data_IF_832732110256
#
_entry.id   IF_832732110256
#
_cell.length_a   1.000
_cell.length_b   1.000
_cell.length_c   1.000
_cell.angle_alpha   90.00
_cell.angle_beta   90.00
_cell.angle_gamma   90.00
#
_symmetry.space_group_name_H-M   'P 1'
#
loop_
_entity.id
_entity.type
_entity.pdbx_description
1 polymer ?
#
# COMPACT_ATOMS: atom_id res chain seq x y z
N UNK A 1 49.69 -51.73 0.01
CA UNK A 1 50.96 -51.67 -0.71
C UNK A 1 50.94 -51.94 -1.93
N UNK A 2 50.87 -50.68 -2.90
CA UNK A 2 50.67 -49.99 -4.11
C UNK A 2 51.45 -48.88 -4.65
N UNK A 3 52.28 -49.02 -5.88
CA UNK A 3 53.34 -47.92 -5.96
C UNK A 3 52.65 -46.50 -6.91
N UNK A 4 53.83 -45.99 -6.66
CA UNK A 4 53.62 -44.58 -7.85
C UNK A 4 53.43 -44.59 -9.49
N UNK A 5 53.14 -44.13 -10.15
CA UNK A 5 53.48 -43.44 -11.38
C UNK A 5 53.02 -42.53 -12.15
N UNK A 6 53.43 -41.58 -12.36
CA UNK A 6 53.13 -39.83 -13.05
C UNK A 6 52.67 -39.82 -14.19
N UNK A 7 52.45 -38.39 -14.39
CA UNK A 7 52.16 -37.49 -15.34
C UNK A 7 51.02 -38.12 -16.80
N UNK A 8 50.08 -36.83 -16.92
CA UNK A 8 49.71 -36.52 -18.22
C UNK A 8 48.50 -35.19 -18.50
N UNK A 9 49.48 -34.11 -18.33
CA UNK A 9 48.52 -33.11 -18.99
C UNK A 9 47.04 -33.13 -19.51
N UNK A 10 46.21 -32.51 -19.62
CA UNK A 10 45.84 -31.53 -20.38
C UNK A 10 44.74 -30.64 -20.15
N UNK A 11 45.13 -29.34 -20.59
CA UNK A 11 44.46 -27.94 -20.49
C UNK A 11 42.84 -28.02 -21.01
N UNK A 12 42.17 -27.45 -20.14
CA UNK A 12 41.18 -26.10 -20.79
C UNK A 12 40.45 -25.84 -19.74
N UNK A 13 40.49 -24.14 -19.26
CA UNK A 13 39.96 -23.15 -19.14
C UNK A 13 38.73 -22.98 -18.62
N UNK A 14 38.51 -22.50 -17.20
CA UNK A 14 37.10 -21.69 -17.04
C UNK A 14 37.90 -20.37 -16.74
N UNK A 15 37.37 -19.09 -16.87
CA UNK A 15 38.25 -18.05 -16.01
C UNK A 15 37.65 -17.65 -15.07
N UNK A 16 38.51 -17.46 -14.14
CA UNK A 16 37.97 -16.56 -12.94
C UNK A 16 38.37 -15.05 -12.74
N UNK A 17 37.67 -14.41 -12.14
CA UNK A 17 37.19 -13.03 -12.04
C UNK A 17 38.43 -12.75 -11.56
N UNK A 18 39.62 -11.64 -12.29
CA UNK A 18 40.42 -11.00 -11.53
C UNK A 18 39.82 -9.25 -10.76
N UNK A 19 39.78 -9.43 -10.23
CA UNK A 19 40.18 -7.69 -9.27
C UNK A 19 41.54 -7.05 -9.72
N UNK A 20 41.61 -5.46 -10.11
CA UNK A 20 42.28 -5.02 -10.13
C UNK A 20 42.14 -3.76 -10.17
N UNK A 21 41.51 -2.32 -9.63
CA UNK A 21 42.95 -1.86 -8.68
C UNK A 21 42.37 -0.97 -7.74
N UNK A 22 42.48 -1.09 -6.59
CA UNK A 22 42.04 0.28 -5.67
C UNK A 22 43.44 1.25 -5.67
N UNK A 23 43.59 2.57 -6.46
CA UNK A 23 44.60 3.81 -5.74
C UNK A 23 43.73 5.18 -5.35
N UNK A 24 43.96 5.33 -4.20
CA UNK A 24 43.56 6.79 -3.94
C UNK A 24 44.49 7.69 -3.63
N UNK A 25 44.08 8.73 -4.40
CA UNK A 25 45.23 9.64 -4.64
C UNK A 25 44.54 10.98 -5.30
N UNK A 26 43.32 12.04 -4.92
CA UNK A 26 43.81 13.21 -4.93
C UNK A 26 43.93 14.36 -5.62
N UNK A 27 42.80 14.98 -6.13
CA UNK A 27 43.21 16.88 -5.94
C UNK A 27 41.59 17.06 -6.83
N UNK A 28 41.20 17.95 -6.10
CA UNK A 28 40.00 18.49 -6.80
C UNK A 28 39.87 19.51 -7.66
N UNK A 29 38.57 19.34 -8.01
CA UNK A 29 37.76 20.58 -8.49
C UNK A 29 36.36 20.73 -8.26
N UNK A 30 35.52 21.39 -7.61
CA UNK A 30 34.08 21.68 -7.70
C UNK A 30 33.79 22.00 -9.42
N UNK A 31 32.51 20.73 -9.33
CA UNK A 31 31.37 21.51 -10.04
C UNK A 31 29.97 20.70 -9.94
N UNK A 32 29.32 21.05 -9.73
CA UNK A 32 27.86 20.20 -9.41
C UNK A 32 27.44 19.68 -10.51
N UNK A 33 27.39 18.23 -10.17
CA UNK A 33 26.98 17.70 -11.11
C UNK A 33 25.12 17.43 -10.76
N UNK A 34 24.75 17.83 -11.75
CA UNK A 34 23.18 17.90 -12.03
C UNK A 34 22.48 16.76 -12.18
N UNK A 35 21.94 15.93 -11.46
CA UNK A 35 21.26 14.45 -11.50
C UNK A 35 21.06 14.08 -12.40
N UNK A 36 22.06 13.18 -13.54
CA UNK A 36 21.58 12.54 -14.54
C UNK A 36 20.52 11.93 -15.34
N UNK A 37 19.63 13.03 -15.58
CA UNK A 37 18.16 12.61 -16.25
C UNK A 37 18.24 10.89 -16.93
N UNK A 38 18.10 10.61 -16.82
CA UNK A 38 17.96 9.13 -17.27
C UNK A 38 17.83 9.30 -18.54
N UNK A 39 18.48 9.13 -19.76
CA UNK A 39 18.30 9.46 -21.52
C UNK A 39 17.18 8.41 -21.60
N UNK A 40 16.13 8.76 -22.41
CA UNK A 40 14.95 7.98 -22.74
C UNK A 40 15.43 6.82 -23.64
N UNK A 41 16.63 5.95 -23.52
CA UNK A 41 16.55 4.86 -24.93
C UNK A 41 16.66 3.50 -23.86
N UNK A 42 16.86 3.71 -22.66
CA UNK A 42 16.50 2.32 -22.04
C UNK A 42 14.99 2.16 -21.58
N UNK A 43 14.01 2.57 -21.99
CA UNK A 43 12.76 2.68 -21.41
C UNK A 43 11.86 1.47 -22.10
N UNK A 44 11.43 0.35 -21.78
CA UNK A 44 11.01 -1.13 -22.61
C UNK A 44 9.55 0.03 -23.19
N UNK A 45 9.35 -0.75 -24.50
CA UNK A 45 8.04 0.20 -25.16
C UNK A 45 7.31 0.19 -24.79
N UNK A 46 6.72 -0.49 -23.36
CA UNK A 46 5.64 -0.65 -22.12
C UNK A 46 5.08 0.30 -21.20
N UNK A 47 6.49 0.78 -21.44
CA UNK A 47 6.68 2.13 -20.17
C UNK A 47 6.86 3.30 -20.98
N UNK A 48 6.62 3.48 -22.31
CA UNK A 48 6.83 4.70 -22.63
C UNK A 48 5.85 5.55 -21.96
N UNK A 49 5.10 5.23 -22.23
CA UNK A 49 3.47 5.83 -21.12
C UNK A 49 3.28 5.79 -19.97
N UNK A 50 4.44 5.27 -18.96
CA UNK A 50 3.99 5.85 -17.36
C UNK A 50 4.52 6.44 -16.58
N UNK A 51 5.86 7.45 -17.30
CA UNK A 51 5.80 9.09 -17.20
C UNK A 51 4.84 9.74 -17.40
N UNK A 52 3.48 9.89 -18.36
CA UNK A 52 2.64 10.24 -18.68
C UNK A 52 1.48 10.00 -17.95
N UNK A 53 1.23 8.92 -17.33
CA UNK A 53 -0.17 8.31 -16.35
C UNK A 53 -0.22 9.30 -15.17
N UNK A 54 -1.70 9.82 -15.28
CA UNK A 54 -2.00 11.11 -14.36
C UNK A 54 -1.63 10.49 -12.70
N UNK A 55 -1.11 9.28 -12.10
CA UNK A 55 -0.64 8.82 -11.29
C UNK A 55 0.58 9.26 -11.19
N UNK A 56 1.50 9.51 -12.17
CA UNK A 56 3.03 9.56 -12.15
C UNK A 56 3.05 11.27 -12.44
N UNK A 57 2.32 11.98 -12.88
CA UNK A 57 1.98 13.41 -12.87
C UNK A 57 1.54 13.60 -11.38
N UNK A 58 0.59 13.46 -11.02
CA UNK A 58 0.53 13.33 -9.61
C UNK A 58 1.61 13.67 -8.54
N UNK A 59 2.30 12.39 -8.48
CA UNK A 59 3.17 12.17 -7.54
C UNK A 59 4.79 13.08 -8.07
N UNK A 60 5.22 13.53 -9.16
CA UNK A 60 6.25 14.54 -9.92
C UNK A 60 5.63 16.05 -9.17
N UNK A 61 4.07 16.11 -9.41
CA UNK A 61 4.06 17.59 -8.93
C UNK A 61 4.19 17.35 -7.33
N UNK A 62 4.04 16.17 -6.83
CA UNK A 62 3.69 16.23 -5.22
C UNK A 62 4.76 16.48 -5.09
N UNK A 63 5.78 15.69 -5.27
CA UNK A 63 7.32 15.74 -4.93
C UNK A 63 7.81 17.31 -5.08
N UNK A 64 7.33 17.85 -5.72
CA UNK A 64 8.11 19.09 -6.13
C UNK A 64 7.74 19.73 -5.43
N UNK A 65 6.07 19.93 -4.99
CA UNK A 65 5.66 20.56 -3.25
C UNK A 65 6.30 20.11 -2.51
N UNK A 66 6.50 18.76 -1.61
CA UNK A 66 6.52 18.32 -0.42
C UNK A 66 8.48 18.51 -0.76
N UNK A 67 9.29 19.20 -1.50
CA UNK A 67 11.07 18.82 -1.52
C UNK A 67 11.54 17.08 -1.49
N UNK A 68 10.33 16.35 -2.45
CA UNK A 68 11.51 15.29 -2.64
C UNK A 68 10.59 14.08 -1.66
N UNK A 69 10.17 14.54 -0.57
CA UNK A 69 9.42 13.83 0.39
C UNK A 69 8.34 13.00 0.17
N UNK A 70 8.63 11.50 0.15
CA UNK A 70 7.19 10.99 0.17
C UNK A 70 6.04 11.64 1.28
N UNK A 71 5.05 11.43 0.46
CA UNK A 71 3.33 11.59 1.53
C UNK A 71 3.49 10.37 2.23
N UNK A 72 3.36 11.26 4.02
CA UNK A 72 3.19 9.95 4.92
C UNK A 72 1.86 9.94 5.16
N UNK A 73 1.45 8.72 5.39
CA UNK A 73 0.01 8.47 5.58
C UNK A 73 -0.16 9.00 7.19
N UNK A 74 -0.47 10.25 7.82
CA UNK A 74 -0.83 10.52 8.74
C UNK A 74 -2.20 9.78 9.40
N UNK A 75 -2.47 9.19 10.66
CA UNK A 75 -3.50 8.86 11.16
C UNK A 75 -4.85 9.55 11.07
N UNK A 76 -5.87 9.42 10.42
CA UNK A 76 -7.32 9.55 10.07
C UNK A 76 -7.95 9.52 11.54
N UNK A 77 -8.55 10.59 11.53
CA UNK A 77 -9.29 10.04 12.76
C UNK A 77 -10.39 9.39 12.36
N UNK A 78 -11.00 8.19 13.21
CA UNK A 78 -11.53 7.06 13.18
C UNK A 78 -13.40 7.79 13.00
N UNK A 79 -13.99 6.71 12.83
CA UNK A 79 -15.70 7.21 12.60
C UNK A 79 -16.62 7.46 13.76
N UNK A 80 -15.67 6.22 15.02
CA UNK A 80 -16.15 6.86 16.45
C UNK A 80 -15.81 7.98 17.10
N UNK A 81 -14.24 8.34 16.63
CA UNK A 81 -13.84 9.75 16.96
C UNK A 81 -13.82 11.06 16.18
N UNK A 82 -14.77 10.81 15.46
CA UNK A 82 -15.41 11.40 14.62
C UNK A 82 -17.33 12.09 14.86
N UNK A 83 -17.59 11.07 16.08
CA UNK A 83 -19.04 11.02 16.10
C UNK A 83 -19.63 10.29 15.50
N UNK A 84 -19.34 9.71 14.18
CA UNK A 84 -20.58 8.92 13.22
C UNK A 84 -21.12 7.63 13.64
N UNK A 85 -20.50 7.01 14.60
CA UNK A 85 -20.74 5.90 15.23
C UNK A 85 -19.88 6.35 16.49
N UNK A 86 -21.20 5.60 17.62
CA UNK A 86 -20.84 5.04 19.14
C UNK A 86 -19.96 4.00 19.20
N UNK A 87 -19.32 3.91 19.94
CA UNK A 87 -17.87 3.02 20.73
C UNK A 87 -18.47 1.50 20.09
N UNK A 88 -20.23 0.95 20.64
CA UNK A 88 -20.56 -0.03 20.92
C UNK A 88 -20.96 -0.54 19.30
N UNK A 89 -22.08 0.22 18.88
CA UNK A 89 -22.08 -0.18 17.57
C UNK A 89 -21.13 -0.48 16.19
N UNK A 90 -19.54 0.66 16.50
CA UNK A 90 -18.59 0.32 15.93
C UNK A 90 -18.13 -1.59 16.44
N UNK A 91 -18.13 -1.59 17.40
CA UNK A 91 -17.59 -3.45 17.83
C UNK A 91 -18.25 -4.25 17.33
N UNK A 92 -19.28 -3.92 17.73
CA UNK A 92 -20.59 -4.62 17.28
C UNK A 92 -20.75 -4.85 15.83
N UNK A 93 -20.33 -4.01 14.84
CA UNK A 93 -19.85 -4.22 13.34
C UNK A 93 -18.88 -4.78 12.66
N UNK A 94 -17.44 -4.52 13.81
CA UNK A 94 -16.37 -5.44 13.84
C UNK A 94 -16.60 -6.58 13.82
N UNK A 95 -17.09 -7.38 14.83
CA UNK A 95 -17.43 -8.64 15.13
C UNK A 95 -18.51 -9.26 13.94
N UNK A 96 -19.14 -8.42 13.47
CA UNK A 96 -20.09 -8.92 12.35
C UNK A 96 -19.55 -9.25 11.39
N UNK A 97 -18.92 -8.16 10.92
CA UNK A 97 -17.05 -8.24 9.59
C UNK A 97 -17.13 -9.49 9.73
N UNK A 98 -16.08 -9.79 10.96
CA UNK A 98 -15.21 -10.72 11.18
C UNK A 98 -16.25 -11.99 10.80
N UNK A 99 -17.31 -12.46 11.63
CA UNK A 99 -17.85 -13.67 11.40
C UNK A 99 -18.42 -13.53 10.45
N UNK A 100 -18.55 -13.05 9.10
CA UNK A 100 -19.44 -13.10 8.01
C UNK A 100 -18.03 -13.45 6.88
N UNK A 101 -17.00 -12.78 6.97
CA UNK A 101 -15.51 -12.60 6.33
C UNK A 101 -14.61 -13.75 6.65
N UNK A 102 -14.87 -14.34 7.94
CA UNK A 102 -13.61 -15.52 8.22
C UNK A 102 -13.36 -16.30 6.93
N UNK A 103 -14.41 -17.23 6.87
CA UNK A 103 -14.16 -17.85 5.07
C UNK A 103 -13.34 -17.69 4.03
N UNK A 104 -13.81 -16.34 3.76
CA UNK A 104 -13.14 -15.86 2.94
C UNK A 104 -11.79 -15.14 2.93
N UNK A 105 -11.58 -14.21 3.63
CA UNK A 105 -10.52 -13.65 3.94
C UNK A 105 -9.30 -14.61 5.03
N UNK A 106 -9.97 -15.66 5.47
CA UNK A 106 -8.94 -16.37 6.67
C UNK A 106 -9.24 -15.71 7.94
N UNK A 107 -9.94 -15.23 8.20
CA UNK A 107 -9.62 -13.93 9.86
C UNK A 107 -10.72 -14.73 10.53
N UNK A 108 -10.05 -15.36 11.65
CA UNK A 108 -10.67 -16.15 12.70
C UNK A 108 -11.17 -15.01 13.31
N UNK A 109 -10.35 -13.62 14.18
CA UNK A 109 -10.88 -13.03 15.21
C UNK A 109 -10.69 -11.66 14.66
N UNK A 110 -11.10 -10.81 15.74
CA UNK A 110 -10.28 -9.50 15.27
C UNK A 110 -8.65 -9.22 15.21
N UNK A 111 -8.38 -10.15 16.37
CA UNK A 111 -6.78 -9.70 16.58
C UNK A 111 -6.24 -10.32 15.39
N UNK A 112 -6.44 -10.94 14.58
CA UNK A 112 -6.04 -11.45 13.11
C UNK A 112 -6.09 -10.10 12.17
N UNK A 113 -7.09 -8.93 12.54
CA UNK A 113 -6.73 -7.93 11.85
C UNK A 113 -5.46 -6.80 12.15
N UNK A 114 -4.72 -6.72 13.43
CA UNK A 114 -4.49 -6.05 14.29
C UNK A 114 -3.72 -7.34 14.94
N UNK A 115 -2.48 -7.77 14.64
CA UNK A 115 -1.88 -8.94 15.05
C UNK A 115 -0.74 -8.47 16.51
N UNK A 116 -0.14 -7.25 15.84
CA UNK A 116 0.90 -6.43 16.76
C UNK A 116 -0.09 -5.86 17.98
N UNK A 117 -1.10 -5.55 17.70
CA UNK A 117 -2.36 -4.35 18.54
C UNK A 117 -3.01 -4.79 19.46
N UNK A 118 -3.66 -4.19 20.55
CA UNK A 118 -4.46 -5.24 21.01
C UNK A 118 -5.89 -4.24 20.26
N UNK A 119 -6.18 -3.12 19.83
CA UNK A 119 -7.16 -2.76 19.37
C UNK A 119 -7.19 -2.13 18.11
N UNK A 120 -7.82 -2.28 17.07
CA UNK A 120 -8.12 -2.16 15.86
C UNK A 120 -7.74 -0.68 15.63
N UNK A 121 -8.90 0.04 16.19
CA UNK A 121 -8.78 1.50 16.36
C UNK A 121 -7.29 2.18 16.00
N UNK A 122 -7.17 1.85 17.18
CA UNK A 122 -5.34 2.26 17.42
C UNK A 122 -4.17 1.94 16.28
N UNK A 123 -4.44 0.51 15.99
CA UNK A 123 -3.52 0.07 14.64
C UNK A 123 -3.51 0.23 13.59
N UNK A 124 -5.10 0.31 12.89
CA UNK A 124 -5.76 1.13 11.37
C UNK A 124 -6.80 1.46 11.49
N UNK A 125 -6.93 3.41 12.08
CA UNK A 125 -8.69 3.44 11.67
C UNK A 125 -9.28 3.68 10.62
N UNK A 126 -8.36 3.10 9.53
CA UNK A 126 -9.14 3.15 8.14
C UNK A 126 -9.23 1.95 8.10
N UNK A 127 -8.61 0.90 8.58
CA UNK A 127 -9.56 -0.45 8.34
C UNK A 127 -10.53 -0.82 9.18
N UNK A 128 -10.02 -0.26 10.27
CA UNK A 128 -11.35 -0.47 11.56
C UNK A 128 -12.63 0.60 10.92
N UNK A 129 -12.93 1.65 10.21
CA UNK A 129 -13.67 2.16 9.52
C UNK A 129 -14.62 1.58 8.26
N UNK A 130 -13.25 0.90 7.73
CA UNK A 130 -13.39 -0.25 6.30
C UNK A 130 -14.73 -1.59 6.77
N UNK A 131 -13.90 -2.14 8.73
CA UNK A 131 -14.82 -3.05 8.56
C UNK A 131 -16.29 -2.81 8.84
N UNK A 132 -16.58 -1.64 9.68
CA UNK A 132 -17.09 -0.89 9.86
C UNK A 132 -18.65 -0.69 8.66
N UNK A 133 -17.95 -0.35 7.71
CA UNK A 133 -18.19 0.32 6.39
C UNK A 133 -19.08 -0.88 5.83
N UNK A 134 -18.41 -1.96 5.58
CA UNK A 134 -18.95 -3.50 5.37
C UNK A 134 -19.59 -3.74 5.93
N UNK A 135 -20.07 -3.93 6.92
CA UNK A 135 -20.55 -4.64 7.83
C UNK A 135 -22.30 -3.61 8.36
N UNK A 136 -22.81 -2.48 8.00
CA UNK A 136 -23.37 -1.60 8.21
C UNK A 136 -23.95 -1.99 6.59
N UNK A 137 -23.41 -2.55 5.45
CA UNK A 137 -24.60 -2.78 4.79
C UNK A 137 -25.49 -3.55 4.82
N UNK A 138 -25.65 -4.85 6.24
CA UNK A 138 -26.21 -5.50 6.39
C UNK A 138 -26.96 -5.78 7.72
N UNK A 139 -26.65 -4.37 8.38
CA UNK A 139 -27.52 -4.06 9.77
C UNK A 139 -28.37 -3.16 9.32
N UNK A 140 -29.09 -2.83 10.21
CA UNK A 140 -30.70 -1.85 10.08
C UNK A 140 -30.10 -0.32 9.34
N UNK A 141 -28.72 0.18 9.23
CA UNK A 141 -28.01 1.67 8.44
C UNK A 141 -27.51 0.91 7.12
N UNK A 142 -28.45 -0.08 6.42
CA UNK A 142 -28.02 -0.57 5.02
C UNK A 142 -29.17 0.36 4.58
N UNK A 143 -28.61 1.13 3.52
CA UNK A 143 -29.23 2.49 3.42
C UNK A 143 -29.97 3.37 3.66
N UNK A 144 -28.87 3.95 5.29
CA UNK A 144 -29.01 5.45 5.70
C UNK A 144 -28.28 6.23 5.39
N UNK A 145 -28.70 8.05 5.48
CA UNK A 145 -27.64 8.96 5.15
C UNK A 145 -26.30 8.60 6.36
N UNK A 146 -26.69 7.69 7.54
CA UNK A 146 -24.86 7.35 8.36
C UNK A 146 -23.98 6.34 7.04
N UNK A 147 -24.86 5.42 6.53
CA UNK A 147 -23.96 4.67 5.85
C UNK A 147 -23.57 5.72 4.74
N UNK A 148 -23.65 6.15 3.77
CA UNK A 148 -23.35 7.45 3.01
C UNK A 148 -22.52 7.95 4.06
N UNK A 149 -22.56 8.51 5.02
CA UNK A 149 -21.24 9.72 5.63
C UNK A 149 -20.13 8.73 5.92
N UNK A 150 -20.47 7.12 6.40
CA UNK A 150 -19.54 6.46 6.78
C UNK A 150 -18.55 6.11 5.42
N UNK A 151 -18.97 5.91 4.35
CA UNK A 151 -18.84 5.33 3.09
C UNK A 151 -17.60 6.48 2.61
N UNK A 152 -18.51 7.73 2.27
CA UNK A 152 -17.68 8.79 1.88
C UNK A 152 -16.32 9.04 2.69
N UNK A 153 -16.16 8.71 4.15
CA UNK A 153 -15.64 9.56 4.74
C UNK A 153 -14.35 7.83 4.54
N UNK A 154 -14.59 7.18 3.95
CA UNK A 154 -13.92 6.19 3.91
C UNK A 154 -13.39 6.13 2.78
N UNK A 155 -13.92 6.29 1.86
CA UNK A 155 -13.11 6.55 0.63
C UNK A 155 -12.19 7.70 0.09
N UNK A 156 -12.68 8.97 1.12
CA UNK A 156 -11.59 10.14 1.36
C UNK A 156 -10.10 9.28 1.88
N UNK A 157 -10.52 8.67 2.93
CA UNK A 157 -8.74 7.97 3.54
C UNK A 157 -8.38 7.26 2.60
N UNK A 158 -9.32 6.61 1.76
CA UNK A 158 -8.18 5.83 0.21
C UNK A 158 -7.59 6.32 -0.42
N UNK A 159 -8.40 7.72 -0.62
CA UNK A 159 -7.94 8.33 -1.68
C UNK A 159 -6.39 9.14 -1.47
N UNK A 160 -6.58 9.36 0.03
CA UNK A 160 -4.90 9.78 0.38
C UNK A 160 -3.99 8.26 0.51
N UNK A 161 -4.43 7.44 1.36
CA UNK A 161 -3.39 6.16 1.03
C UNK A 161 -2.84 5.66 -0.17
N UNK A 162 -3.35 5.90 -1.47
CA UNK A 162 -3.25 5.51 -2.58
C UNK A 162 -2.14 6.39 -3.00
N UNK A 163 -1.86 7.56 -2.48
CA UNK A 163 -0.71 8.51 -2.73
C UNK A 163 0.33 8.23 -1.58
N UNK A 164 0.31 7.86 -0.51
CA UNK A 164 1.11 7.79 0.33
C UNK A 164 2.12 6.50 0.28
N UNK A 165 3.42 7.06 0.50
CA UNK A 165 4.34 5.55 1.09
C UNK A 165 4.98 5.96 1.78
N UNK A 166 5.71 4.72 2.98
CA UNK A 166 5.40 3.61 2.91
C UNK A 166 3.63 3.15 3.32
N UNK A 167 3.26 1.95 3.15
CA UNK A 167 1.96 1.93 3.87
C UNK A 167 1.69 0.70 4.46
N UNK A 168 1.50 0.50 5.66
CA UNK A 168 1.32 -0.85 6.85
C UNK A 168 0.43 -1.77 6.21
N UNK A 169 0.11 -2.68 6.58
CA UNK A 169 0.02 -3.50 5.73
C UNK A 169 -1.41 -3.88 6.31
N UNK A 170 -1.97 -3.16 7.69
CA UNK A 170 -3.16 -3.24 8.03
C UNK A 170 -4.10 -1.61 7.13
N UNK A 171 -3.41 -1.12 6.32
CA UNK A 171 -4.04 -0.26 5.04
C UNK A 171 -4.03 -0.56 3.96
N UNK A 172 -3.19 -1.81 3.40
CA UNK A 172 -3.30 -2.56 2.49
C UNK A 172 -4.26 -3.60 2.67
N UNK A 173 -5.08 -4.30 3.55
CA UNK A 173 -5.72 -5.19 4.29
C UNK A 173 -6.97 -4.37 3.71
N UNK A 174 -6.90 -3.60 4.43
CA UNK A 174 -8.13 -2.11 4.42
C UNK A 174 -8.41 -2.09 2.73
N UNK A 175 -7.41 -1.90 2.08
CA UNK A 175 -7.53 -1.74 0.70
C UNK A 175 -7.96 -2.95 -0.04
N UNK A 176 -7.67 -3.90 0.00
CA UNK A 176 -7.98 -5.29 -0.56
C UNK A 176 -9.59 -5.40 -0.24
N UNK A 177 -10.11 -5.38 0.79
CA UNK A 177 -11.41 -5.54 1.42
C UNK A 177 -12.55 -4.54 0.74
N UNK A 178 -11.93 -3.37 0.54
CA UNK A 178 -12.87 -2.41 -0.19
C UNK A 178 -12.73 -2.60 -2.08
N UNK A 179 -11.71 -3.52 -2.39
CA UNK A 179 -11.46 -4.00 -3.65
C UNK A 179 -12.18 -5.20 -3.96
N UNK A 180 -12.62 -5.92 -2.68
CA UNK A 180 -13.15 -7.57 -3.01
C UNK A 180 -14.71 -7.38 -3.19
N UNK A 181 -15.32 -6.61 -2.69
CA UNK A 181 -17.14 -5.95 -1.84
C UNK A 181 -17.22 -4.57 -2.61
N UNK A 182 -18.45 -4.48 -3.25
CA UNK A 182 -19.36 -2.97 -3.09
C UNK A 182 -19.65 -2.86 -2.02
N UNK A 183 -19.05 -1.63 -1.85
CA UNK A 183 -19.51 -0.84 0.04
C UNK A 183 -20.31 0.18 -0.43
N UNK A 184 -20.48 0.40 -1.25
CA UNK A 184 -21.08 1.66 -1.85
C UNK A 184 -22.96 1.58 -1.41
N UNK A 185 -23.23 2.85 -0.84
CA UNK A 185 -24.94 2.52 -0.89
C UNK A 185 -25.88 2.38 -1.78
N UNK A 186 -26.98 1.44 -1.70
CA UNK A 186 -27.61 1.16 -3.23
C UNK A 186 -28.66 2.10 -4.11
N UNK A 187 -28.60 3.12 -3.51
CA UNK A 187 -29.25 4.78 -4.53
C UNK A 187 -29.00 5.32 -5.27
N UNK A 188 -27.32 4.99 -5.67
CA UNK A 188 -26.79 5.82 -6.85
C UNK A 188 -27.32 5.45 -8.30
N UNK A 189 -28.40 4.73 -8.36
CA UNK A 189 -28.80 4.17 -9.58
C UNK A 189 -29.91 5.39 -10.28
N UNK A 190 -30.78 5.99 -9.07
CA UNK A 190 -31.86 6.66 -9.63
C UNK A 190 -32.00 7.96 -9.19
N UNK A 191 -30.26 8.64 -8.74
CA UNK A 191 -30.19 10.18 -9.07
C UNK A 191 -29.58 10.54 -10.05
N UNK A 192 -29.44 10.25 -11.37
CA UNK A 192 -28.77 10.45 -12.72
C UNK A 192 -30.12 10.78 -13.84
N UNK A 193 -31.21 11.50 -13.25
CA UNK A 193 -32.28 11.16 -14.71
C UNK A 193 -32.76 12.50 -14.15
N UNK A 194 -32.17 13.72 -14.53
CA UNK A 194 -32.77 14.75 -15.02
C UNK A 194 -31.61 15.38 -15.48
#
# INVERSE_FOLDING_TARGET
MRRALATGQQERQQPQPQPHHASAGQNGNEDGDAAKAPRNEDVEPADRHVYSSPAEVVRKVGSQLSGGYRRTFDVQADVVSLGLLDDKTARDLVAKFVRRRRHTLLINSEADLAPMNRDLRHASPFLHDVCCLHAMRFSEHSSSVLHRRVFEHVRLQMGQLMIASPLPQEELMGILIMSLWASAPSYWILARKE
#
